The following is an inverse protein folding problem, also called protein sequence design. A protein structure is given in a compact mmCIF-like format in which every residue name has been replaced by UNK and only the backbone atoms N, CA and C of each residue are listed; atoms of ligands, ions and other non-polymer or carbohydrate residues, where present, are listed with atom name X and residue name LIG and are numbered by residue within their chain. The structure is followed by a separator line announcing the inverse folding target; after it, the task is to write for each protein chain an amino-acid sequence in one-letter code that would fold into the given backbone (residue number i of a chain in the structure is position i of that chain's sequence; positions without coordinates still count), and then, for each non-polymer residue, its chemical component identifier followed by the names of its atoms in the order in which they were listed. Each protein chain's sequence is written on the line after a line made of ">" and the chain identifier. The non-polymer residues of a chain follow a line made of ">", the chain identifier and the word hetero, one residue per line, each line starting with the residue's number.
data_IF_194229353059
#
_entry.id   IF_194229353059
#
_cell.length_a   1.000
_cell.length_b   1.000
_cell.length_c   1.000
_cell.angle_alpha   90.00
_cell.angle_beta   90.00
_cell.angle_gamma   90.00
#
_symmetry.space_group_name_H-M   'P 1'
#
loop_
_entity.id
_entity.type
_entity.pdbx_description
1 polymer ?
#
# COMPACT_ATOMS: atom_id res chain seq x y z
N UNK A 1 5.13 8.50 6.98
CA UNK A 1 4.30 8.26 5.90
C UNK A 1 4.48 9.02 4.88
N UNK A 2 3.85 9.23 3.83
CA UNK A 2 3.94 9.92 2.82
C UNK A 2 2.83 10.04 2.50
N UNK A 3 2.14 11.36 2.37
CA UNK A 3 0.91 11.85 1.74
C UNK A 3 0.53 12.05 0.18
N UNK A 4 -0.61 11.92 0.19
CA UNK A 4 -1.39 11.52 -1.37
C UNK A 4 -2.22 12.44 -1.18
N UNK A 5 -2.65 13.50 -2.10
CA UNK A 5 -4.03 13.66 -2.57
C UNK A 5 -4.87 12.91 -3.07
N UNK A 6 -6.78 13.71 -3.24
CA UNK A 6 -7.55 12.67 -3.96
C UNK A 6 -7.21 12.81 -5.10
N UNK A 7 -6.67 13.84 -5.80
CA UNK A 7 -6.81 14.22 -6.94
C UNK A 7 -5.74 13.52 -7.77
N UNK A 8 -4.76 12.70 -6.97
CA UNK A 8 -3.32 12.30 -7.50
C UNK A 8 -3.67 10.86 -7.26
N UNK A 9 -4.67 10.38 -6.65
CA UNK A 9 -5.30 8.87 -6.62
C UNK A 9 -6.56 8.76 -7.79
N UNK A 10 -6.88 9.66 -7.84
CA UNK A 10 -8.18 9.95 -8.97
C UNK A 10 -7.34 10.06 -10.35
N UNK A 11 -6.52 10.55 -10.88
CA UNK A 11 -5.42 10.42 -12.11
C UNK A 11 -4.87 8.75 -11.86
N UNK A 12 -4.11 8.13 -10.71
CA UNK A 12 -4.01 6.99 -11.14
C UNK A 12 -5.03 6.31 -11.75
N UNK A 13 -5.78 6.24 -10.89
CA UNK A 13 -7.09 5.11 -10.96
C UNK A 13 -8.17 5.62 -12.64
N UNK A 14 -7.73 6.94 -13.32
CA UNK A 14 -8.68 7.33 -14.72
C UNK A 14 -8.45 6.58 -15.56
N UNK A 15 -7.20 5.73 -16.30
CA UNK A 15 -6.91 5.06 -16.85
C UNK A 15 -6.93 4.05 -17.18
N UNK A 16 -7.48 3.05 -15.80
CA UNK A 16 -7.60 2.33 -15.74
C UNK A 16 -9.31 1.71 -15.73
N UNK A 17 -9.12 0.46 -16.42
CA UNK A 17 -10.87 -0.29 -16.72
C UNK A 17 -11.38 -0.79 -15.59
N UNK A 18 -12.32 -0.23 -15.51
CA UNK A 18 -13.89 -0.51 -13.97
C UNK A 18 -13.45 -1.97 -13.54
N UNK A 19 -13.28 -2.98 -13.78
CA UNK A 19 -12.77 -3.69 -13.22
C UNK A 19 -11.32 -4.39 -12.45
N UNK A 20 -10.70 -3.20 -12.91
CA UNK A 20 -9.45 -2.82 -12.40
C UNK A 20 -9.19 -1.00 -11.11
N UNK A 21 -10.38 -0.79 -11.32
CA UNK A 21 -10.17 0.34 -10.44
C UNK A 21 -9.70 0.11 -8.77
N UNK A 22 -10.55 -1.11 -8.38
CA UNK A 22 -9.78 -1.75 -6.92
C UNK A 22 -9.04 -2.84 -7.34
N UNK A 23 -7.88 -2.58 -7.46
CA UNK A 23 -6.39 -3.62 -8.00
C UNK A 23 -5.86 -4.03 -6.54
N UNK A 24 -6.40 -3.71 -5.17
CA UNK A 24 -5.60 -4.59 -3.87
C UNK A 24 -6.13 -5.98 -3.77
N UNK A 25 -5.21 -7.03 -4.00
CA UNK A 25 -5.68 -8.31 -3.48
C UNK A 25 -5.37 -8.11 -2.00
N UNK A 26 -6.37 -9.13 -1.78
CA UNK A 26 -6.71 -9.35 -0.40
C UNK A 26 -5.60 -9.69 0.33
N UNK A 27 -5.49 -9.62 1.87
CA UNK A 27 -4.12 -9.87 2.75
C UNK A 27 -4.44 -11.45 2.15
N UNK A 28 -3.08 -11.51 2.61
CA UNK A 28 -2.32 -13.52 2.54
C UNK A 28 -2.38 -13.64 3.95
N UNK A 29 -2.45 -14.87 3.80
CA UNK A 29 -2.10 -15.53 5.66
C UNK A 29 -0.54 -15.57 5.65
N UNK A 30 0.25 -15.33 7.06
CA UNK A 30 1.27 -15.44 7.14
C UNK A 30 2.17 -16.52 7.31
N UNK A 31 1.30 -17.83 7.22
CA UNK A 31 1.87 -19.09 7.34
C UNK A 31 3.36 -19.45 8.18
N UNK A 32 3.18 -18.98 9.58
CA UNK A 32 4.36 -18.90 10.43
C UNK A 32 5.56 -17.84 9.96
N UNK A 33 5.60 -17.29 8.79
CA UNK A 33 6.68 -16.07 8.60
C UNK A 33 6.88 -15.07 9.83
N UNK A 34 7.89 -14.78 9.98
CA UNK A 34 8.08 -13.35 10.81
C UNK A 34 8.37 -12.72 9.87
N UNK A 35 7.83 -11.09 10.45
CA UNK A 35 8.20 -10.07 9.68
C UNK A 35 9.26 -9.30 10.72
N UNK A 36 10.17 -8.63 9.87
CA UNK A 36 11.28 -7.62 11.07
C UNK A 36 10.71 -6.31 10.41
N UNK A 37 11.33 -5.78 11.58
CA UNK A 37 11.38 -4.19 11.28
C UNK A 37 12.70 -3.53 11.60
N UNK A 38 13.32 -2.87 10.88
CA UNK A 38 13.97 -2.12 10.98
C UNK A 38 13.99 -0.31 10.94
N UNK A 39 14.14 0.15 12.49
CA UNK A 39 13.96 1.28 12.26
C UNK A 39 15.52 2.28 12.99
N UNK A 40 16.40 3.10 12.18
CA UNK A 40 17.59 3.63 12.57
C UNK A 40 16.67 4.78 13.89
N UNK A 41 15.72 4.91 14.14
CA UNK A 41 15.32 6.32 15.11
C UNK A 41 15.34 6.18 16.42
N UNK A 42 15.96 4.83 17.09
CA UNK A 42 16.31 4.86 18.15
C UNK A 42 17.86 5.45 18.69
N UNK A 43 17.60 6.33 18.49
CA UNK A 43 18.55 7.14 19.43
C UNK A 43 18.00 8.29 20.72
N UNK A 44 18.13 7.30 22.01
CA UNK A 44 17.66 7.58 23.03
C UNK A 44 17.99 8.97 23.55
#
# INVERSE_FOLDING_TARGET
>A
VRQLSKDQAKMIKSPLGMAYKNNSRPLQPLNGRKVQLYNEAFEF
#
